data_IF_459029426431
#
_entry.id   IF_459029426431
#
_cell.length_a   1.000
_cell.length_b   1.000
_cell.length_c   1.000
_cell.angle_alpha   90.00
_cell.angle_beta   90.00
_cell.angle_gamma   90.00
#
_symmetry.space_group_name_H-M   'P 1'
#
loop_
_entity.id
_entity.type
_entity.pdbx_description
1 polymer ?
#
# COMPACT_ATOMS: atom_id res chain seq x y z
N UNK A 1 -8.12 -31.04 12.51
CA UNK A 1 -6.86 -30.43 12.50
C UNK A 1 -6.85 -28.99 13.07
N UNK A 2 -6.20 -28.07 13.55
CA UNK A 2 -5.85 -26.77 13.48
C UNK A 2 -4.69 -26.32 12.74
N UNK A 3 -4.32 -26.07 11.75
CA UNK A 3 -3.68 -25.70 11.22
C UNK A 3 -3.50 -23.68 12.14
N UNK A 4 -2.20 -23.28 12.17
CA UNK A 4 -2.04 -22.28 12.95
C UNK A 4 -1.09 -21.22 11.60
N UNK A 5 -1.29 -20.58 10.75
CA UNK A 5 -0.15 -19.63 9.92
C UNK A 5 0.45 -18.35 10.51
N UNK A 6 1.10 -17.98 10.22
CA UNK A 6 2.04 -16.96 10.29
C UNK A 6 2.09 -15.35 9.50
N UNK A 7 1.56 -16.37 8.61
CA UNK A 7 1.46 -15.47 7.03
C UNK A 7 0.15 -15.72 6.08
N UNK A 8 0.27 -14.05 5.22
CA UNK A 8 -0.71 -14.74 3.89
C UNK A 8 -0.60 -16.01 3.23
N UNK A 9 1.25 -16.73 3.22
CA UNK A 9 1.71 -17.24 2.33
C UNK A 9 1.15 -18.88 3.05
N UNK A 10 1.29 -18.48 3.80
CA UNK A 10 1.25 -20.02 4.98
C UNK A 10 -0.37 -20.40 4.69
N UNK A 11 -1.11 -19.37 4.93
CA UNK A 11 -2.55 -19.37 5.14
C UNK A 11 -3.57 -19.99 3.83
N UNK A 12 -2.40 -19.26 3.08
CA UNK A 12 -2.92 -19.51 1.22
C UNK A 12 -2.50 -21.36 1.10
N UNK A 13 -1.49 -21.58 1.37
CA UNK A 13 -1.03 -23.18 1.41
C UNK A 13 -1.53 -23.97 2.05
N UNK A 14 -2.28 -23.59 3.18
CA UNK A 14 -2.91 -24.74 4.03
C UNK A 14 -4.14 -24.49 3.47
N UNK A 15 -5.21 -23.22 2.94
CA UNK A 15 -6.34 -23.25 2.32
C UNK A 15 -6.27 -24.24 1.05
N UNK A 16 -5.35 -23.85 0.34
CA UNK A 16 -5.19 -24.98 -1.53
C UNK A 16 -4.92 -26.46 -0.97
N UNK A 17 -4.43 -27.20 0.43
CA UNK A 17 -3.88 -28.47 0.08
C UNK A 17 -5.30 -28.96 1.17
N UNK A 18 -6.00 -28.27 1.72
CA UNK A 18 -7.09 -28.92 2.41
C UNK A 18 -9.01 -28.60 1.74
N UNK A 19 -9.67 -29.60 1.42
CA UNK A 19 -10.67 -29.48 0.64
C UNK A 19 -12.32 -28.99 1.53
N UNK A 20 -11.63 -28.34 3.10
CA UNK A 20 -12.66 -28.23 4.32
C UNK A 20 -11.88 -27.26 5.09
N UNK A 21 -10.90 -26.59 4.73
CA UNK A 21 -10.41 -25.28 5.62
C UNK A 21 -11.20 -23.98 5.19
N UNK A 22 -10.90 -23.11 6.15
CA UNK A 22 -11.23 -21.84 5.93
C UNK A 22 -10.52 -21.24 6.73
N UNK A 23 -10.41 -19.57 6.25
CA UNK A 23 -9.18 -19.35 6.89
C UNK A 23 -9.71 -16.89 6.56
N UNK A 24 -8.70 -16.25 6.72
CA UNK A 24 -8.42 -15.16 6.59
C UNK A 24 -7.29 -14.66 5.76
N UNK A 25 -7.87 -13.99 5.10
CA UNK A 25 -6.57 -14.04 3.87
C UNK A 25 -6.57 -12.38 3.23
N UNK A 26 -5.72 -12.19 3.12
CA UNK A 26 -5.57 -10.71 1.75
C UNK A 26 -6.13 -10.90 0.46
N UNK A 27 -6.91 -10.02 0.38
CA UNK A 27 -7.81 -10.50 -0.90
C UNK A 27 -6.94 -10.72 -2.30
N UNK A 28 -5.20 -9.79 -2.29
CA UNK A 28 -4.73 -10.39 -3.47
C UNK A 28 -4.28 -11.84 -3.87
N UNK A 29 -4.22 -12.75 -2.47
CA UNK A 29 -3.92 -14.01 -2.42
C UNK A 29 -4.74 -14.51 -2.91
N UNK A 30 -5.97 -14.44 -3.45
CA UNK A 30 -6.89 -15.16 -3.81
C UNK A 30 -7.65 -14.70 -5.19
N UNK A 31 -7.26 -13.79 -5.61
CA UNK A 31 -7.46 -13.12 -7.62
C UNK A 31 -7.26 -13.66 -8.29
N UNK A 32 -6.09 -15.15 -7.82
CA UNK A 32 -6.23 -16.09 -9.16
C UNK A 32 -6.51 -17.06 -9.04
N UNK A 33 -8.15 -17.32 -8.15
CA UNK A 33 -9.06 -18.25 -8.38
C UNK A 33 -9.28 -19.70 -7.37
N UNK A 34 -7.23 -19.44 -6.80
CA UNK A 34 -7.16 -20.70 -6.02
C UNK A 34 -7.93 -21.25 -5.14
N UNK A 35 -8.45 -19.93 -4.29
CA UNK A 35 -9.28 -20.01 -3.30
C UNK A 35 -10.08 -19.18 -3.03
N UNK A 36 -11.64 -20.05 -2.99
CA UNK A 36 -13.06 -19.82 -2.88
C UNK A 36 -13.17 -18.56 -2.23
N UNK A 37 -13.28 -17.32 -2.79
CA UNK A 37 -14.04 -16.28 -1.96
C UNK A 37 -15.33 -16.07 -0.84
N UNK A 38 -15.78 -15.94 0.40
CA UNK A 38 -17.04 -15.36 0.60
C UNK A 38 -18.07 -14.47 0.35
N UNK A 39 -18.80 -14.68 0.25
CA UNK A 39 -20.08 -13.67 -0.88
C UNK A 39 -20.26 -13.39 0.89
N UNK A 40 -20.47 -12.33 1.38
CA UNK A 40 -21.14 -11.42 2.79
C UNK A 40 -21.90 -10.90 2.37
N UNK A 41 -23.35 -11.02 3.11
CA UNK A 41 -24.45 -10.70 3.16
C UNK A 41 -25.02 -10.15 1.51
N UNK A 42 -24.60 -11.02 0.48
CA UNK A 42 -24.91 -10.79 -1.20
C UNK A 42 -24.05 -9.87 -1.46
N UNK A 43 -22.91 -9.68 -1.04
CA UNK A 43 -21.69 -8.50 -1.52
C UNK A 43 -20.49 -9.42 -2.02
N UNK A 44 -20.62 -9.48 -3.09
CA UNK A 44 -18.73 -10.44 -3.48
C UNK A 44 -17.73 -9.20 -3.01
N UNK A 45 -16.46 -10.01 -2.99
CA UNK A 45 -15.39 -9.46 -2.81
C UNK A 45 -14.74 -9.19 -4.06
N UNK A 46 -14.54 -7.37 -4.32
CA UNK A 46 -13.91 -7.04 -5.53
C UNK A 46 -12.79 -5.55 -5.40
N UNK A 47 -12.77 -5.64 -6.11
CA UNK A 47 -11.40 -3.95 -5.76
C UNK A 47 -12.85 -3.03 -5.59
N UNK A 48 -13.77 -3.32 -6.54
CA UNK A 48 -14.78 -1.86 -6.32
C UNK A 48 -15.61 -1.68 -5.42
N UNK A 49 -15.98 -3.20 -4.55
CA UNK A 49 -16.89 -3.54 -3.51
C UNK A 49 -15.90 -3.18 -2.01
N UNK A 50 -14.21 -3.95 -2.66
CA UNK A 50 -13.22 -2.89 -1.14
C UNK A 50 -13.24 -1.85 -0.70
N UNK A 51 -13.00 -1.30 -2.29
CA UNK A 51 -12.49 0.32 -2.36
C UNK A 51 -14.26 1.07 -2.01
N UNK A 52 -15.29 0.89 -2.30
CA UNK A 52 -16.57 1.63 -1.87
C UNK A 52 -17.26 1.27 -0.32
N UNK A 53 -16.11 0.64 0.61
CA UNK A 53 -16.75 -0.39 1.62
C UNK A 53 -17.72 -0.85 1.69
N UNK A 54 -18.50 -1.25 0.81
CA UNK A 54 -19.64 -2.44 0.84
C UNK A 54 -19.24 -3.65 1.44
N UNK A 55 -18.52 -4.19 0.75
CA UNK A 55 -17.27 -5.22 1.26
C UNK A 55 -16.72 -5.01 2.93
N UNK A 56 -17.46 -5.17 4.01
CA UNK A 56 -17.28 -5.31 5.21
C UNK A 56 -16.27 -5.44 5.54
N UNK A 57 -15.60 -7.11 5.05
CA UNK A 57 -14.11 -7.66 5.87
C UNK A 57 -12.86 -7.21 5.41
N UNK A 58 -13.08 -6.36 4.35
CA UNK A 58 -12.09 -5.20 4.51
C UNK A 58 -11.24 -4.64 5.13
N UNK A 59 -9.94 -4.12 5.37
CA UNK A 59 -9.06 -3.42 6.16
C UNK A 59 -8.68 -2.28 5.40
N UNK A 60 -8.02 -1.15 5.90
CA UNK A 60 -7.21 0.15 5.46
C UNK A 60 -5.63 -0.81 5.98
N UNK A 61 -4.96 -0.27 5.39
CA UNK A 61 -3.72 -0.69 5.75
C UNK A 61 -2.64 1.02 6.05
N UNK A 62 -2.33 1.06 7.51
CA UNK A 62 -2.13 2.20 7.83
C UNK A 62 -0.32 2.11 7.96
N UNK A 63 0.22 3.35 7.51
CA UNK A 63 1.68 3.74 8.29
C UNK A 63 1.86 4.07 9.88
N UNK A 64 2.67 3.99 10.09
CA UNK A 64 2.47 4.60 11.74
C UNK A 64 3.84 5.31 12.24
N UNK A 65 3.76 6.53 12.44
CA UNK A 65 5.24 7.12 13.14
C UNK A 65 5.07 7.47 14.12
N UNK A 66 6.26 7.22 14.89
CA UNK A 66 6.11 7.58 16.64
C UNK A 66 6.20 8.96 16.27
N UNK A 67 5.47 10.38 16.73
CA UNK A 67 5.42 11.40 16.66
C UNK A 67 5.70 11.96 15.18
N UNK A 68 6.13 13.09 14.94
CA UNK A 68 6.33 13.54 13.25
C UNK A 68 7.25 12.61 12.53
N UNK A 69 6.69 12.50 11.45
CA UNK A 69 7.59 12.05 10.47
C UNK A 69 8.63 12.19 10.31
N UNK A 70 9.86 11.66 10.34
CA UNK A 70 11.54 12.05 9.60
C UNK A 70 11.28 12.29 7.72
N UNK A 71 11.99 12.67 7.79
CA UNK A 71 11.94 13.13 6.02
C UNK A 71 12.03 12.14 5.39
N UNK A 72 12.83 11.00 5.55
CA UNK A 72 12.60 10.12 5.12
C UNK A 72 11.39 9.18 5.12
N UNK A 73 10.78 9.14 5.90
CA UNK A 73 9.77 8.49 5.95
C UNK A 73 8.86 9.01 5.93
N UNK A 74 8.45 10.62 5.69
CA UNK A 74 7.33 11.49 5.12
C UNK A 74 7.45 11.19 4.04
N UNK A 75 8.44 11.36 2.78
CA UNK A 75 8.43 11.24 1.91
C UNK A 75 8.77 9.92 1.21
N UNK A 76 8.47 8.68 1.56
CA UNK A 76 7.96 7.47 1.88
C UNK A 76 6.59 7.21 1.66
N UNK A 77 5.95 7.38 2.82
CA UNK A 77 4.48 7.74 2.69
C UNK A 77 3.73 8.69 1.53
N UNK A 78 4.54 9.80 1.23
CA UNK A 78 4.02 10.53 -0.13
C UNK A 78 4.26 9.84 -1.22
N UNK A 79 5.74 8.84 -1.50
CA UNK A 79 5.62 8.38 -3.01
C UNK A 79 4.45 7.59 -2.78
N UNK A 80 4.29 6.39 -1.69
CA UNK A 80 3.81 5.26 -1.71
C UNK A 80 1.91 5.68 -1.42
N UNK A 81 1.39 6.84 -1.49
CA UNK A 81 -0.29 7.73 -1.30
C UNK A 81 -0.33 8.38 -2.64
N UNK A 82 1.08 8.71 -2.87
CA UNK A 82 0.97 9.34 -4.81
C UNK A 82 0.97 8.37 -5.50
N UNK A 83 0.79 9.00 -6.89
CA UNK A 83 0.09 8.42 -8.30
C UNK A 83 1.11 7.11 -8.53
N UNK A 84 2.53 7.28 -8.16
CA UNK A 84 3.41 6.38 -8.37
C UNK A 84 3.32 4.78 -7.53
N UNK A 85 3.03 5.67 -6.43
CA UNK A 85 3.02 4.51 -5.01
C UNK A 85 1.54 3.52 -5.66
N UNK A 86 0.46 4.45 -5.72
CA UNK A 86 -1.15 3.70 -6.17
C UNK A 86 -0.51 2.85 -7.02
N UNK A 87 0.02 3.14 -7.91
CA UNK A 87 0.33 2.55 -9.34
C UNK A 87 0.85 0.50 -8.70
N UNK A 88 1.97 1.12 -8.23
CA UNK A 88 2.67 0.02 -7.70
C UNK A 88 1.88 -1.33 -6.45
N UNK A 89 0.96 -0.39 -5.88
CA UNK A 89 0.25 -1.06 -5.12
C UNK A 89 -1.41 -1.90 -5.68
N UNK A 90 -1.38 -1.56 -6.85
CA UNK A 90 -2.66 -2.22 -7.59
C UNK A 90 -1.75 -3.11 -8.71
N UNK A 91 -0.29 -3.23 -8.91
CA UNK A 91 0.20 -4.07 -9.33
C UNK A 91 0.80 -5.50 -8.57
N UNK A 92 0.88 -5.26 -7.38
CA UNK A 92 1.05 -6.45 -6.04
C UNK A 92 -0.67 -6.79 -5.37
N UNK A 93 -1.95 -6.11 -6.65
CA UNK A 93 -2.99 -6.48 -6.03
C UNK A 93 -3.71 -6.05 -4.54
N UNK A 94 -3.26 -4.82 -4.79
CA UNK A 94 -3.94 -4.14 -3.15
C UNK A 94 -4.76 -2.80 -3.77
N UNK A 95 -5.80 -2.73 -3.13
CA UNK A 95 -7.20 -1.57 -3.94
C UNK A 95 -6.53 -0.35 -3.49
N UNK A 96 -6.28 0.33 -4.55
CA UNK A 96 -5.75 2.17 -4.52
C UNK A 96 -6.80 2.74 -3.32
N UNK A 97 -6.09 3.78 -2.97
CA UNK A 97 -6.99 4.84 -2.00
C UNK A 97 -8.25 5.47 -3.27
N UNK A 98 -9.23 5.76 -2.53
CA UNK A 98 -9.83 6.40 -2.74
C UNK A 98 -9.47 7.92 -2.63
N UNK A 99 -9.87 8.70 -4.10
CA UNK A 99 -8.96 10.18 -4.50
C UNK A 99 -9.58 11.30 -3.42
N UNK A 100 -10.59 11.25 -2.31
CA UNK A 100 -10.81 11.92 -1.39
C UNK A 100 -10.32 11.51 -0.15
N UNK A 101 -9.40 10.50 -0.26
CA UNK A 101 -8.12 10.55 0.61
C UNK A 101 -7.31 10.96 0.65
N UNK A 102 -6.39 11.74 -0.29
CA UNK A 102 -5.47 12.02 -0.91
C UNK A 102 -5.53 13.95 -0.30
N UNK A 103 -6.32 14.02 -0.01
CA UNK A 103 -6.97 15.30 0.35
C UNK A 103 -7.14 15.38 2.08
N UNK A 104 -6.87 14.41 2.71
CA UNK A 104 -7.34 14.34 4.38
C UNK A 104 -5.69 13.87 5.03
N UNK A 105 -4.48 14.10 3.87
CA UNK A 105 -3.40 13.46 4.20
C UNK A 105 -2.42 15.01 4.31
N UNK A 106 -2.95 16.15 3.94
CA UNK A 106 -2.60 17.22 4.06
C UNK A 106 -3.29 18.31 5.08
N UNK A 107 -4.31 17.89 5.90
CA UNK A 107 -4.80 18.94 6.87
C UNK A 107 -3.81 18.37 8.01
N UNK A 108 -2.59 18.39 7.90
CA UNK A 108 -1.73 18.43 9.12
C UNK A 108 -1.01 19.83 8.76
N UNK A 109 -1.17 20.03 7.37
CA UNK A 109 -0.35 21.56 6.72
C UNK A 109 -0.65 22.81 7.26
N UNK A 110 -0.90 23.09 8.02
CA UNK A 110 -1.35 24.57 8.58
C UNK A 110 0.17 25.06 9.14
N UNK A 111 0.95 25.22 8.62
CA UNK A 111 2.63 25.47 9.51
C UNK A 111 3.52 25.93 8.11
N UNK A 112 3.48 25.18 7.18
CA UNK A 112 4.77 25.70 5.82
C UNK A 112 4.68 26.42 4.83
N UNK A 113 3.72 27.51 4.57
CA UNK A 113 3.68 27.91 3.09
C UNK A 113 4.73 28.83 3.30
N UNK A 114 6.14 28.18 2.39
CA UNK A 114 6.84 29.14 1.42
C UNK A 114 8.25 28.30 1.17
N UNK A 115 7.94 27.24 0.16
CA UNK A 115 8.96 27.62 -1.21
C UNK A 115 9.17 26.54 -2.50
N UNK A 116 8.54 27.10 -3.18
CA UNK A 116 9.15 26.81 -4.79
C UNK A 116 9.35 24.99 -5.34
N UNK A 117 8.07 24.96 -6.11
CA UNK A 117 8.22 23.66 -7.07
C UNK A 117 9.43 23.15 -8.05
N UNK A 118 9.73 21.96 -8.43
CA UNK A 118 10.59 20.88 -8.97
C UNK A 118 10.50 20.30 -9.37
N UNK A 119 9.66 19.82 -10.50
CA UNK A 119 9.40 17.62 -10.53
C UNK A 119 10.70 17.32 -11.06
N UNK A 120 11.50 16.24 -10.94
CA UNK A 120 12.47 15.56 -11.03
C UNK A 120 12.22 14.21 -12.04
N UNK A 121 12.91 13.68 -12.79
CA UNK A 121 12.87 12.44 -13.63
C UNK A 121 13.86 11.86 -13.56
N UNK A 122 14.15 10.44 -13.58
CA UNK A 122 15.03 9.25 -13.19
C UNK A 122 16.17 9.21 -13.88
N UNK A 123 17.33 8.92 -13.37
CA UNK A 123 18.76 9.11 -14.18
C UNK A 123 19.20 7.34 -14.15
N UNK A 124 19.88 7.12 -15.04
CA UNK A 124 20.18 5.90 -15.65
C UNK A 124 20.98 4.95 -15.09
N UNK A 125 20.76 4.02 -14.62
CA UNK A 125 20.98 2.54 -14.53
C UNK A 125 19.71 1.80 -13.28
N UNK A 126 18.83 2.13 -13.04
CA UNK A 126 17.76 1.79 -12.95
C UNK A 126 16.76 0.88 -13.73
N UNK A 127 17.12 -0.59 -13.74
CA UNK A 127 16.57 -1.58 -14.22
C UNK A 127 15.37 -1.98 -13.17
N UNK A 128 13.76 -1.77 -13.35
CA UNK A 128 12.72 -1.90 -12.82
C UNK A 128 12.99 -2.84 -11.20
N UNK A 129 13.65 -3.44 -11.40
CA UNK A 129 13.44 -4.25 -9.74
C UNK A 129 14.84 -3.38 -8.72
N UNK A 130 14.88 -2.52 -8.71
CA UNK A 130 15.84 -1.62 -8.17
C UNK A 130 14.82 -0.12 -7.70
N UNK A 131 13.56 -0.13 -7.88
CA UNK A 131 12.86 1.23 -7.74
C UNK A 131 12.07 1.09 -6.56
N UNK A 132 12.15 -0.16 -6.10
CA UNK A 132 11.76 -0.36 -4.51
C UNK A 132 12.82 -0.18 -3.46
N UNK A 133 13.97 0.13 -3.97
CA UNK A 133 14.88 1.16 -2.62
C UNK A 133 15.38 2.56 -2.78
N UNK A 134 15.63 2.97 -3.82
CA UNK A 134 16.33 3.78 -4.12
C UNK A 134 15.87 5.37 -4.41
N UNK A 135 14.58 5.25 -4.40
CA UNK A 135 13.82 6.72 -4.71
C UNK A 135 13.87 7.38 -3.53
N UNK A 136 14.09 7.18 -2.64
CA UNK A 136 13.76 7.68 -1.47
C UNK A 136 14.48 7.80 -0.23
N UNK A 137 16.04 7.58 -0.21
CA UNK A 137 16.39 8.70 0.45
C UNK A 137 16.42 9.39 -0.19
N UNK A 138 14.82 10.51 -0.28
CA UNK A 138 14.85 11.56 -0.84
C UNK A 138 15.30 12.58 0.28
N UNK A 139 15.54 13.61 -1.07
CA UNK A 139 16.48 14.79 -0.31
C UNK A 139 17.51 15.01 0.84
N UNK A 140 17.74 13.71 1.69
CA UNK A 140 18.14 14.33 3.30
C UNK A 140 19.91 14.01 3.32
N UNK A 141 20.24 13.79 1.84
CA UNK A 141 21.63 14.20 1.57
C UNK A 141 21.75 15.39 0.63
N UNK A 142 20.25 15.77 -0.06
CA UNK A 142 20.96 17.31 -1.42
C UNK A 142 21.08 18.44 -0.55
N UNK A 143 20.82 18.36 0.71
CA UNK A 143 21.00 20.33 0.85
C UNK A 143 22.51 20.33 1.66
N UNK A 144 23.09 19.72 1.75
CA UNK A 144 24.83 20.42 2.45
C UNK A 144 24.35 21.84 1.90
N UNK A 145 24.47 22.38 2.98
CA UNK A 145 25.31 23.85 3.33
C UNK A 145 25.88 24.78 1.80
N UNK A 146 25.31 25.56 1.55
CA UNK A 146 26.05 26.77 0.70
C UNK A 146 26.37 27.63 1.73
N UNK A 147 27.85 28.08 2.23
CA UNK A 147 28.10 29.11 2.62
C UNK A 147 29.57 28.69 2.81
#
# INVERSE_FOLDING_TARGET
MRTVGGSNAEIRTALTGSDNAIGYLGFSYAEDGAVGVIILDGVTPTAGTIKDGSYELARKLYFYTFGDASPGAEAFIDFMTGPDGQQVAEEYGFVPLESSMTDEAGEAEKGAEEAGAQTPQPAPGFDADIAAIGLLAVALVSLRRRS
#
